data_IF_823296899189
#
_entry.id   IF_823296899189
#
_cell.length_a   1.000
_cell.length_b   1.000
_cell.length_c   1.000
_cell.angle_alpha   90.00
_cell.angle_beta   90.00
_cell.angle_gamma   90.00
#
_symmetry.space_group_name_H-M   'P 1'
#
loop_
_entity.id
_entity.type
_entity.pdbx_description
1 polymer ?
#
# COMPACT_ATOMS: atom_id res chain seq x y z
N UNK A 1 2.81 31.03 -12.52
CA UNK A 1 3.34 29.80 -11.81
C UNK A 1 2.62 29.94 -10.53
N UNK A 2 2.23 29.32 -10.37
CA UNK A 2 1.21 29.13 -8.50
C UNK A 2 2.32 28.73 -7.63
N UNK A 3 2.78 29.18 -6.29
CA UNK A 3 3.76 29.44 -5.70
C UNK A 3 3.02 27.99 -4.77
N UNK A 4 4.54 27.58 -4.92
CA UNK A 4 5.07 26.31 -4.25
C UNK A 4 4.32 26.18 -2.49
N UNK A 5 4.64 26.65 -2.10
CA UNK A 5 4.02 27.02 -0.62
C UNK A 5 2.54 26.96 -0.68
N UNK A 6 1.94 27.10 -1.40
CA UNK A 6 0.40 26.94 -1.63
C UNK A 6 0.03 25.07 -1.74
N UNK A 7 1.09 24.51 -2.22
CA UNK A 7 0.43 23.17 -2.63
C UNK A 7 0.92 22.52 -0.82
N UNK A 8 2.16 22.56 -0.31
CA UNK A 8 2.37 21.85 0.97
C UNK A 8 1.42 22.79 2.26
N UNK A 9 0.71 23.61 2.26
CA UNK A 9 -0.24 24.70 3.20
C UNK A 9 -2.09 23.80 3.01
N UNK A 10 -2.09 23.44 1.42
CA UNK A 10 -3.53 22.67 1.12
C UNK A 10 -2.89 21.08 1.68
N UNK A 11 -1.54 20.40 1.64
CA UNK A 11 -1.53 19.12 2.03
C UNK A 11 -1.67 18.55 3.86
N UNK A 12 -0.86 20.67 4.41
CA UNK A 12 -1.18 20.23 5.84
C UNK A 12 -2.61 20.65 5.86
N UNK A 13 -3.73 21.25 5.35
CA UNK A 13 -4.66 21.41 5.64
C UNK A 13 -5.61 20.50 5.59
N UNK A 14 -5.62 19.45 4.53
CA UNK A 14 -6.02 17.96 4.36
C UNK A 14 -5.68 17.53 5.24
N UNK A 15 -4.55 17.03 5.89
CA UNK A 15 -3.57 16.52 7.22
C UNK A 15 -4.45 16.71 8.53
N UNK A 16 -4.74 17.91 8.52
CA UNK A 16 -5.37 18.20 9.76
C UNK A 16 -6.60 18.04 9.48
N UNK A 17 -7.32 17.92 8.79
CA UNK A 17 -8.75 17.86 8.57
C UNK A 17 -8.68 16.36 8.65
N UNK A 18 -8.29 15.68 8.39
CA UNK A 18 -8.47 14.18 8.08
C UNK A 18 -8.65 13.79 9.52
N UNK A 19 -7.42 14.22 10.57
CA UNK A 19 -6.82 14.29 11.68
C UNK A 19 -8.29 14.40 12.61
N UNK A 20 -8.41 15.44 12.52
CA UNK A 20 -9.68 15.93 13.06
C UNK A 20 -11.09 14.98 13.14
N UNK A 21 -11.40 14.70 11.66
CA UNK A 21 -12.58 13.20 11.28
C UNK A 21 -12.24 12.21 11.99
N UNK A 22 -11.19 12.11 11.89
CA UNK A 22 -10.74 11.02 12.69
C UNK A 22 -10.89 10.79 14.38
N UNK A 23 -10.33 11.99 15.09
CA UNK A 23 -11.13 12.20 16.46
C UNK A 23 -12.21 12.03 17.20
N UNK A 24 -12.99 12.40 15.83
CA UNK A 24 -14.67 12.66 15.70
C UNK A 24 -15.31 11.43 15.64
N UNK A 25 -14.60 10.34 14.54
CA UNK A 25 -15.20 9.24 14.55
C UNK A 25 -14.67 8.14 15.43
N UNK A 26 -14.16 8.35 16.68
CA UNK A 26 -14.01 7.44 17.94
C UNK A 26 -14.85 7.30 19.16
N UNK A 27 -15.97 6.77 18.96
CA UNK A 27 -16.91 6.30 19.70
C UNK A 27 -16.50 5.32 20.89
N UNK A 28 -15.66 5.45 21.86
CA UNK A 28 -15.34 4.38 23.07
C UNK A 28 -16.38 3.09 23.04
N UNK A 29 -16.06 2.77 22.51
CA UNK A 29 -16.94 1.11 22.48
C UNK A 29 -16.10 0.11 22.36
N UNK A 30 -15.99 -1.40 23.05
CA UNK A 30 -15.42 -2.33 23.04
C UNK A 30 -15.82 -3.13 22.01
N UNK A 31 -15.32 -3.47 20.81
CA UNK A 31 -15.36 -4.31 19.55
C UNK A 31 -14.07 -5.31 19.90
N UNK A 32 -14.49 -5.99 20.46
CA UNK A 32 -13.59 -7.54 20.10
C UNK A 32 -14.14 -7.78 18.75
N UNK A 33 -12.98 -7.29 17.48
CA UNK A 33 -13.12 -7.74 16.06
C UNK A 33 -11.37 -7.74 16.14
N UNK A 34 -11.34 -9.10 15.88
CA UNK A 34 -10.43 -10.00 15.34
C UNK A 34 -9.69 -9.52 13.46
N UNK A 35 -10.07 -8.24 13.67
CA UNK A 35 -9.47 -7.61 12.51
C UNK A 35 -8.83 -6.34 13.02
N UNK A 36 -8.03 -6.09 14.21
CA UNK A 36 -7.24 -4.96 14.05
C UNK A 36 -5.71 -4.91 13.58
N UNK A 37 -5.38 -4.22 12.83
CA UNK A 37 -3.94 -4.02 12.12
C UNK A 37 -3.20 -4.16 13.31
N UNK A 38 -2.20 -4.90 12.91
CA UNK A 38 -0.94 -5.41 14.20
C UNK A 38 0.02 -4.75 13.72
N UNK A 39 0.62 -3.76 14.64
CA UNK A 39 2.26 -3.32 14.07
C UNK A 39 2.94 -4.42 13.41
N UNK A 40 3.83 -4.19 12.81
CA UNK A 40 5.53 -5.08 12.72
C UNK A 40 6.66 -4.87 14.03
N UNK A 41 7.14 -5.92 13.95
CA UNK A 41 8.34 -5.89 15.09
C UNK A 41 9.79 -5.24 14.78
N UNK A 42 9.63 -4.25 15.27
CA UNK A 42 11.32 -3.68 15.21
C UNK A 42 13.10 -4.54 14.59
N UNK A 43 13.48 -3.83 13.68
CA UNK A 43 13.91 -2.92 13.03
C UNK A 43 12.67 -3.58 11.49
N UNK A 44 11.54 -4.22 11.35
CA UNK A 44 10.32 -3.88 10.52
C UNK A 44 9.95 -2.87 10.10
N UNK A 45 9.34 -2.47 8.66
CA UNK A 45 8.26 -1.62 8.67
C UNK A 45 7.57 -2.49 7.38
N UNK A 46 6.31 -2.02 8.17
CA UNK A 46 4.99 -2.71 7.23
C UNK A 46 4.60 -1.85 6.11
N UNK A 47 4.33 -2.50 4.87
CA UNK A 47 4.22 -1.83 4.12
C UNK A 47 2.80 -1.91 3.40
N UNK A 48 1.37 -1.16 3.10
CA UNK A 48 0.46 -1.70 2.89
C UNK A 48 0.11 -1.11 1.09
N UNK A 49 -0.63 -1.64 0.65
CA UNK A 49 -0.85 -0.99 -0.63
C UNK A 49 -1.79 -1.04 -0.70
N UNK A 50 -2.66 -0.63 -2.26
CA UNK A 50 -4.00 -0.89 -2.76
C UNK A 50 -4.37 -0.25 -4.03
N UNK A 51 -5.22 -0.94 -4.44
CA UNK A 51 -5.55 -0.11 -5.96
C UNK A 51 -7.14 0.10 -6.25
N UNK A 52 -7.27 0.91 -7.18
CA UNK A 52 -8.45 1.58 -7.38
C UNK A 52 -8.81 1.55 -9.18
N UNK A 53 -10.10 1.28 -9.72
CA UNK A 53 -9.87 1.24 -11.37
C UNK A 53 -10.88 2.36 -11.00
N UNK A 54 -10.55 3.19 -12.24
CA UNK A 54 -11.39 4.49 -12.41
C UNK A 54 -11.89 4.16 -14.23
N UNK A 55 -12.97 3.36 -13.99
CA UNK A 55 -13.75 3.49 -15.60
C UNK A 55 -13.72 4.47 -16.59
N UNK A 56 -14.71 5.21 -15.64
CA UNK A 56 -15.19 6.68 -16.44
C UNK A 56 -13.62 7.34 -16.85
N UNK A 57 -12.61 7.29 -15.99
CA UNK A 57 -10.99 7.78 -15.93
C UNK A 57 -9.92 7.49 -16.92
N UNK A 58 -10.47 6.34 -17.53
CA UNK A 58 -9.73 5.29 -18.11
C UNK A 58 -8.35 5.23 -17.05
N UNK A 59 -8.11 5.11 -15.99
CA UNK A 59 -6.81 4.84 -15.42
C UNK A 59 -7.22 4.11 -14.27
N UNK A 60 -5.80 3.56 -13.47
CA UNK A 60 -5.89 3.03 -12.35
C UNK A 60 -5.56 3.91 -11.37
N UNK A 61 -5.55 3.79 -9.65
CA UNK A 61 -4.51 4.59 -8.74
C UNK A 61 -3.92 3.55 -7.67
N UNK A 62 -2.91 3.92 -7.51
CA UNK A 62 -2.35 3.52 -6.33
C UNK A 62 -1.79 4.35 -5.36
N UNK A 63 -2.39 3.50 -4.23
CA UNK A 63 -2.21 4.06 -2.68
C UNK A 63 -0.85 3.34 -1.96
N UNK A 64 -0.25 3.70 -1.51
CA UNK A 64 0.60 2.97 -0.49
C UNK A 64 0.62 3.90 0.90
N UNK A 65 1.18 3.21 2.30
CA UNK A 65 1.05 3.48 3.31
C UNK A 65 2.75 2.61 4.17
N UNK A 66 3.64 3.39 4.73
CA UNK A 66 4.92 2.24 5.36
C UNK A 66 4.68 2.84 6.44
N UNK A 67 4.04 2.22 7.68
CA UNK A 67 4.29 2.40 9.11
C UNK A 67 5.64 1.87 9.99
N UNK A 68 5.91 2.20 10.85
CA UNK A 68 6.91 1.77 11.82
C UNK A 68 6.30 0.65 12.75
N UNK A 69 7.21 -0.04 13.93
CA UNK A 69 6.40 -0.66 15.11
C UNK A 69 5.61 -0.19 16.11
N UNK A 70 5.34 1.35 15.79
CA UNK A 70 4.45 2.42 16.58
C UNK A 70 3.35 2.49 15.98
N UNK A 71 3.27 2.11 14.92
CA UNK A 71 2.29 2.53 13.49
C UNK A 71 1.99 3.74 13.06
N UNK A 72 3.63 4.69 13.16
CA UNK A 72 3.83 6.07 12.84
C UNK A 72 3.74 6.04 11.23
N UNK A 73 3.22 6.99 10.53
CA UNK A 73 3.28 6.62 9.13
C UNK A 73 4.75 7.39 9.11
N UNK A 74 5.74 6.71 8.33
CA UNK A 74 6.61 6.73 7.91
C UNK A 74 7.19 7.75 6.09
N UNK A 75 6.55 6.74 5.42
CA UNK A 75 6.11 7.18 4.20
C UNK A 75 4.81 7.01 3.88
N UNK A 76 4.16 8.20 2.75
CA UNK A 76 2.84 7.56 1.93
C UNK A 76 3.18 7.74 0.36
N UNK A 77 2.28 7.02 -0.30
CA UNK A 77 2.22 7.68 -1.84
C UNK A 77 1.15 7.49 -2.50
N UNK A 78 0.27 8.49 -3.64
CA UNK A 78 -0.71 7.99 -4.37
C UNK A 78 -0.03 8.60 -5.54
N UNK A 79 -0.55 7.55 -6.45
CA UNK A 79 0.39 7.73 -7.96
C UNK A 79 -1.01 6.89 -8.89
N UNK A 80 -1.17 8.06 -9.65
CA UNK A 80 -1.98 7.10 -11.07
C UNK A 80 -0.92 6.19 -11.99
N UNK A 81 -2.37 5.03 -12.06
CA UNK A 81 -1.50 4.10 -13.00
C UNK A 81 -2.52 3.78 -14.40
N UNK A 82 -1.15 2.41 -15.09
CA UNK A 82 -2.10 2.55 -16.54
C UNK A 82 -3.84 2.49 -16.46
N UNK A 83 -4.57 2.58 -17.96
CA UNK A 83 -5.62 2.02 -18.03
C UNK A 83 -5.57 0.21 -17.48
N UNK A 84 -6.65 -0.21 -16.36
CA UNK A 84 -6.55 -1.42 -16.43
C UNK A 84 -8.02 -2.23 -15.85
N UNK A 85 -8.80 -3.63 -16.15
CA UNK A 85 -9.79 -3.53 -16.51
C UNK A 85 -10.03 -5.14 -15.35
N UNK A 86 -8.86 -5.51 -14.99
CA UNK A 86 -9.04 -6.86 -13.95
C UNK A 86 -8.47 -5.56 -12.62
N UNK A 87 -9.10 -6.51 -11.76
CA UNK A 87 -8.15 -6.03 -10.49
C UNK A 87 -7.17 -6.62 -9.73
N UNK A 88 -6.95 -7.92 -10.15
CA UNK A 88 -5.80 -8.96 -9.89
C UNK A 88 -4.39 -7.76 -11.01
N UNK A 89 -4.64 -7.44 -11.83
CA UNK A 89 -3.64 -6.62 -12.43
C UNK A 89 -3.55 -5.43 -12.14
N UNK A 90 -4.69 -4.83 -11.47
CA UNK A 90 -4.47 -3.28 -11.09
C UNK A 90 -3.67 -3.51 -9.79
N UNK A 91 -4.17 -4.67 -9.07
CA UNK A 91 -3.09 -4.77 -7.42
C UNK A 91 -1.85 -5.75 -7.78
N UNK A 92 -1.62 -6.38 -8.68
CA UNK A 92 -0.25 -6.65 -8.98
C UNK A 92 0.62 -5.50 -9.31
N UNK A 93 0.22 -4.32 -10.12
CA UNK A 93 0.65 -3.33 -10.84
C UNK A 93 0.77 -2.21 -9.60
N UNK A 94 0.27 -2.13 -8.76
CA UNK A 94 -0.06 -1.44 -7.02
C UNK A 94 1.15 -1.71 -6.12
N UNK A 95 1.21 -3.22 -6.21
CA UNK A 95 2.63 -3.65 -5.74
C UNK A 95 3.47 -3.84 -5.67
N UNK A 96 3.79 -3.53 -7.50
CA UNK A 96 5.03 -3.49 -7.77
C UNK A 96 5.72 -1.96 -7.73
N UNK A 97 4.77 -1.37 -7.88
CA UNK A 97 4.96 0.70 -7.87
C UNK A 97 5.35 0.88 -6.42
N UNK A 98 4.14 0.30 -5.30
CA UNK A 98 4.81 0.37 -4.03
C UNK A 98 6.09 -0.02 -3.36
N UNK A 99 6.69 -1.52 -4.13
CA UNK A 99 7.79 -2.07 -3.72
C UNK A 99 8.95 -0.71 -4.38
N UNK A 100 9.17 -0.19 -5.25
CA UNK A 100 9.95 0.26 -6.15
C UNK A 100 10.21 1.58 -4.92
N UNK A 101 8.39 2.24 -4.84
CA UNK A 101 8.42 3.90 -3.32
C UNK A 101 9.53 3.43 -3.01
N UNK A 102 9.08 1.81 -2.16
CA UNK A 102 9.72 1.72 -0.79
C UNK A 102 11.57 1.68 -0.76
N UNK A 103 11.68 0.99 -1.94
CA UNK A 103 13.57 0.82 -2.01
C UNK A 103 13.41 2.42 -2.41
N UNK A 104 13.39 2.87 -3.08
CA UNK A 104 13.74 4.46 -3.35
C UNK A 104 13.78 5.29 -2.04
N UNK A 105 12.72 4.98 -1.14
CA UNK A 105 12.81 5.54 0.16
C UNK A 105 14.17 5.30 1.11
N UNK A 106 14.44 4.45 0.31
CA UNK A 106 15.43 3.70 1.85
C UNK A 106 15.37 2.66 2.71
N UNK A 107 13.64 1.91 2.08
CA UNK A 107 13.35 0.89 3.17
C UNK A 107 13.96 -0.34 3.05
N UNK A 108 14.43 -1.05 3.68
CA UNK A 108 15.33 -2.70 3.49
C UNK A 108 14.86 -3.51 4.12
N UNK A 109 14.21 -3.72 5.42
CA UNK A 109 13.27 -4.47 6.07
C UNK A 109 11.58 -4.21 5.87
N UNK A 110 11.20 -5.64 4.72
CA UNK A 110 9.52 -4.86 4.75
C UNK A 110 8.96 -5.97 4.96
N UNK A 111 7.48 -5.66 5.56
CA UNK A 111 6.74 -6.76 5.56
C UNK A 111 5.21 -6.12 4.71
N UNK A 112 5.38 -6.52 3.42
CA UNK A 112 4.56 -6.25 2.39
C UNK A 112 3.03 -7.17 2.61
N UNK A 113 1.67 -6.14 2.64
CA UNK A 113 0.80 -6.68 3.24
C UNK A 113 -0.67 -6.34 1.86
N UNK A 114 -0.95 -6.81 1.13
CA UNK A 114 -2.30 -6.77 0.36
C UNK A 114 -3.74 -7.23 0.41
N UNK A 115 -4.44 -7.12 -0.16
CA UNK A 115 -5.93 -7.23 0.69
C UNK A 115 -6.40 -8.47 -0.63
N UNK A 116 -5.70 -8.55 -1.77
CA UNK A 116 -6.04 -9.70 -2.95
C UNK A 116 -5.12 -10.89 -2.68
N UNK A 117 -6.09 -12.34 -2.17
CA UNK A 117 -5.05 -13.48 -1.99
C UNK A 117 -4.32 -14.11 -3.24
N UNK A 118 -5.21 -13.59 -4.58
CA UNK A 118 -4.33 -14.43 -5.64
C UNK A 118 -3.41 -13.78 -5.73
N UNK A 119 -3.47 -12.39 -5.64
CA UNK A 119 -2.19 -11.88 -5.98
C UNK A 119 -0.79 -11.71 -4.96
N UNK A 120 -1.42 -11.74 -3.39
CA UNK A 120 -0.26 -12.05 -2.65
C UNK A 120 -0.05 -13.74 -2.33
N UNK A 121 -1.01 -14.63 -2.66
CA UNK A 121 -0.68 -16.14 -2.75
C UNK A 121 0.48 -16.40 -4.22
N UNK A 122 0.40 -15.45 -5.02
CA UNK A 122 1.78 -15.78 -6.25
C UNK A 122 2.74 -15.02 -5.83
N UNK A 123 2.87 -14.23 -5.19
CA UNK A 123 4.21 -13.89 -4.55
C UNK A 123 4.98 -14.38 -3.80
N UNK A 124 4.18 -15.12 -2.96
CA UNK A 124 4.33 -16.00 -1.72
C UNK A 124 4.88 -17.13 -2.25
N UNK A 125 4.63 -17.83 -2.94
CA UNK A 125 4.75 -19.06 -3.17
C UNK A 125 5.56 -19.42 -4.41
N UNK A 126 6.28 -18.00 -5.31
CA UNK A 126 6.57 -18.16 -6.67
C UNK A 126 6.46 -19.45 -7.74
N UNK A 127 5.64 -18.87 -8.91
CA UNK A 127 5.64 -19.85 -9.53
C UNK A 127 6.15 -18.92 -11.31
N UNK A 128 6.16 -20.08 -11.91
CA UNK A 128 7.00 -19.36 -13.31
C UNK A 128 5.32 -19.52 -14.22
N UNK A 129 4.69 -17.97 -14.51
CA UNK A 129 3.76 -17.69 -15.27
C UNK A 129 4.27 -17.10 -15.85
N UNK A 130 4.32 -17.20 -17.34
CA UNK A 130 4.85 -16.77 -18.26
C UNK A 130 4.00 -15.66 -19.38
N UNK A 131 2.71 -15.85 -17.97
CA UNK A 131 1.93 -14.15 -18.84
C UNK A 131 2.38 -12.92 -18.46
N UNK A 132 1.81 -12.23 -18.81
CA UNK A 132 2.40 -10.62 -18.95
C UNK A 132 2.14 -10.79 -17.21
N UNK A 133 0.82 -11.06 -16.21
CA UNK A 133 1.25 -10.74 -15.29
C UNK A 133 2.26 -11.63 -14.33
N UNK A 134 2.46 -12.77 -14.84
CA UNK A 134 3.59 -13.51 -14.34
C UNK A 134 4.85 -12.85 -14.44
N UNK A 135 4.99 -12.10 -15.57
CA UNK A 135 6.54 -11.47 -15.63
C UNK A 135 6.25 -10.07 -14.33
N UNK A 136 5.31 -9.69 -14.30
CA UNK A 136 4.93 -8.42 -13.20
C UNK A 136 4.91 -9.02 -11.34
N UNK A 137 5.22 -10.32 -11.41
CA UNK A 137 5.45 -11.25 -10.41
C UNK A 137 6.84 -11.28 -10.30
N UNK A 138 7.20 -11.53 -11.31
CA UNK A 138 8.55 -12.09 -11.15
C UNK A 138 9.69 -10.65 -10.84
N UNK A 139 9.17 -9.46 -11.34
CA UNK A 139 9.92 -8.41 -11.35
C UNK A 139 9.90 -7.94 -9.59
N UNK A 140 8.10 -8.09 -9.07
CA UNK A 140 8.42 -7.78 -8.06
C UNK A 140 8.67 -8.67 -7.09
N UNK A 141 9.09 -10.09 -7.17
CA UNK A 141 10.13 -10.60 -6.71
C UNK A 141 11.59 -11.12 -6.80
N UNK A 142 11.88 -10.39 -7.52
CA UNK A 142 13.50 -9.51 -8.13
C UNK A 142 13.98 -8.56 -7.22
N UNK A 143 12.56 -7.12 -7.13
CA UNK A 143 12.99 -6.42 -6.08
C UNK A 143 13.05 -6.39 -4.61
N UNK A 144 12.23 -7.83 -4.65
CA UNK A 144 12.07 -7.92 -3.02
C UNK A 144 13.81 -8.88 -2.76
N UNK A 145 14.42 -9.29 -3.86
CA UNK A 145 15.93 -9.83 -3.29
C UNK A 145 16.87 -8.83 -3.28
N UNK A 146 16.37 -7.34 -3.17
CA UNK A 146 17.10 -6.39 -3.10
C UNK A 146 17.10 -5.98 -1.88
N UNK A 147 16.00 -6.32 -0.81
CA UNK A 147 15.89 -6.27 0.45
C UNK A 147 16.81 -6.80 1.00
N UNK A 148 17.06 -6.51 2.63
CA UNK A 148 17.52 -7.17 3.66
C UNK A 148 17.03 -8.42 4.03
N UNK A 149 15.25 -7.69 4.62
CA UNK A 149 14.25 -8.62 4.26
C UNK A 149 13.02 -8.41 3.47
N UNK A 150 12.34 -9.34 3.22
CA UNK A 150 10.81 -9.22 2.55
C UNK A 150 10.03 -10.14 2.72
N UNK A 151 8.92 -10.01 3.10
CA UNK A 151 8.20 -10.97 3.44
C UNK A 151 6.75 -10.60 3.25
N UNK A 152 5.97 -11.29 1.65
CA UNK A 152 4.69 -10.93 1.39
C UNK A 152 3.03 -11.32 2.52
N UNK A 153 2.25 -11.10 3.12
CA UNK A 153 1.09 -11.39 3.82
C UNK A 153 0.30 -10.60 2.99
N UNK A 154 -0.59 -11.90 3.23
CA UNK A 154 -2.27 -11.76 2.72
C UNK A 154 -3.13 -10.83 4.19
N UNK A 155 -4.35 -9.58 4.13
CA UNK A 155 -4.50 -9.28 5.14
C UNK A 155 -6.24 -9.15 4.66
N UNK A 156 -7.02 -9.37 5.52
CA UNK A 156 -8.33 -8.98 5.30
C UNK A 156 -8.72 -7.64 4.88
N UNK A 157 -9.35 -6.97 4.24
CA UNK A 157 -9.67 -5.87 3.56
C UNK A 157 -10.15 -4.63 4.76
N UNK A 158 -10.60 -4.98 5.94
CA UNK A 158 -10.56 -4.58 6.92
C UNK A 158 -9.26 -3.63 7.68
N UNK A 159 -8.34 -4.83 7.34
CA UNK A 159 -7.23 -4.37 8.25
C UNK A 159 -5.99 -3.35 7.10
N UNK A 160 -6.78 -3.46 6.05
CA UNK A 160 -5.94 -2.47 4.89
C UNK A 160 -6.52 -1.65 4.87
N UNK A 161 -7.30 -0.62 5.74
CA UNK A 161 -8.29 0.46 5.46
C UNK A 161 -7.28 1.98 5.60
N UNK A 162 -6.24 1.45 5.96
CA UNK A 162 -5.75 3.02 6.00
C UNK A 162 -4.71 3.37 4.55
N UNK A 163 -4.84 2.26 3.70
CA UNK A 163 -4.69 2.90 1.96
C UNK A 163 -5.49 3.43 1.08
N UNK A 164 -7.00 3.14 1.77
CA UNK A 164 -7.67 3.76 0.71
C UNK A 164 -7.92 5.42 1.08
N UNK A 165 -7.22 5.95 -0.40
CA UNK A 165 -7.35 7.48 -0.97
C UNK A 165 -8.73 7.43 -1.25
N UNK A 166 -9.23 8.42 -1.19
CA UNK A 166 -11.10 8.69 -1.38
C UNK A 166 -10.72 9.69 -2.38
#
# INVERSE_FOLDING_TARGET
MRDPRWLNKRAWDYLNEFQQSQDQLNPQLPRLNTNTWVAPTDPVYKLNFDAAIFKELNCSGVGVIIRNANGEVMAAMSAKGPPVEDNEVAETLACRKAMEFAIDAGFSELLIEGDNVAVMSSLSHGGTNLSRLGLVVQDIQWLATGLRWAQFSHVKRSANSGTRTC
#
